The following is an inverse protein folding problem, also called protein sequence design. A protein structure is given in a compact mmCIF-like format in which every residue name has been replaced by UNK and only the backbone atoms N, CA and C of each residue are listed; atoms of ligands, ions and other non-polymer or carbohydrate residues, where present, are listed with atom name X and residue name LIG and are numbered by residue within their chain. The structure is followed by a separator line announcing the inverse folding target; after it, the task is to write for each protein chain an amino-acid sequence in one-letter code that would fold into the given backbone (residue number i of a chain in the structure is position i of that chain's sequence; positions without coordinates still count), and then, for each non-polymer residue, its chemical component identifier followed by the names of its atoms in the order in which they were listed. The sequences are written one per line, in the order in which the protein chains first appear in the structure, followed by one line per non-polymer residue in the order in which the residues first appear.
data_IF_436598875241
#
_entry.id   IF_436598875241
#
_cell.length_a   1.000
_cell.length_b   1.000
_cell.length_c   1.000
_cell.angle_alpha   90.00
_cell.angle_beta   90.00
_cell.angle_gamma   90.00
#
_symmetry.space_group_name_H-M   'P 1'
#
loop_
_entity.id
_entity.type
_entity.pdbx_description
1 polymer ?
#
# COMPACT_ATOMS: atom_id res chain seq x y z
N UNK A 1 -15.51 -14.48 -43.83
CA UNK A 1 -14.21 -13.51 -43.31
C UNK A 1 -14.94 -12.59 -42.07
N UNK A 2 -13.89 -13.63 -40.93
CA UNK A 2 -14.72 -12.95 -39.46
C UNK A 2 -13.21 -11.77 -39.25
N UNK A 3 -13.25 -10.83 -38.80
CA UNK A 3 -12.17 -9.71 -38.12
C UNK A 3 -12.43 -10.27 -36.75
N UNK A 4 -11.84 -10.75 -36.13
CA UNK A 4 -11.66 -10.63 -35.02
C UNK A 4 -10.74 -9.73 -34.53
N UNK A 5 -11.43 -8.10 -34.25
CA UNK A 5 -10.24 -7.18 -33.97
C UNK A 5 -11.18 -7.29 -32.31
N UNK A 6 -9.95 -8.12 -32.05
CA UNK A 6 -9.73 -8.04 -30.21
C UNK A 6 -9.66 -6.65 -30.13
N UNK A 7 -10.49 -5.60 -29.51
CA UNK A 7 -10.33 -4.55 -28.95
C UNK A 7 -10.51 -4.82 -27.44
N UNK A 8 -8.75 -4.81 -26.99
CA UNK A 8 -8.10 -5.09 -25.63
C UNK A 8 -8.69 -3.74 -25.17
N UNK A 9 -9.65 -3.35 -24.70
CA UNK A 9 -10.39 -2.57 -23.95
C UNK A 9 -9.69 -2.62 -22.27
N UNK A 10 -8.31 -2.18 -22.55
CA UNK A 10 -7.37 -1.95 -21.37
C UNK A 10 -8.76 -0.46 -20.52
N UNK A 11 -9.29 -0.84 -19.79
CA UNK A 11 -10.22 0.04 -18.71
C UNK A 11 -9.60 1.24 -18.38
N UNK A 12 -8.85 1.87 -19.05
CA UNK A 12 -8.30 3.55 -18.73
C UNK A 12 -9.26 3.84 -17.83
N UNK A 13 -9.42 3.59 -16.15
CA UNK A 13 -10.12 4.27 -15.51
C UNK A 13 -9.35 5.46 -15.67
N UNK A 14 -9.49 6.69 -15.19
CA UNK A 14 -9.02 8.29 -14.67
C UNK A 14 -7.48 7.72 -13.56
N UNK A 15 -6.46 8.22 -12.87
CA UNK A 15 -6.14 7.95 -11.92
C UNK A 15 -6.90 8.87 -10.78
N UNK A 16 -6.30 7.97 -9.84
CA UNK A 16 -7.36 8.60 -8.50
C UNK A 16 -6.24 9.89 -8.31
N UNK A 17 -7.06 11.05 -7.84
CA UNK A 17 -6.83 12.00 -7.60
C UNK A 17 -6.72 12.22 -5.98
N UNK A 18 -7.52 11.48 -5.48
CA UNK A 18 -7.43 10.80 -3.91
C UNK A 18 -6.55 10.47 -3.48
N UNK A 19 -5.67 11.09 -2.16
CA UNK A 19 -4.84 10.51 -1.31
C UNK A 19 -5.36 9.23 -0.40
N UNK A 20 -4.66 8.01 0.18
CA UNK A 20 -5.34 6.90 1.34
C UNK A 20 -5.91 7.93 2.23
N UNK A 21 -7.25 7.30 2.76
CA UNK A 21 -7.58 7.46 3.69
C UNK A 21 -7.58 7.27 5.34
N UNK A 22 -6.05 6.59 4.99
CA UNK A 22 -5.96 5.39 5.67
C UNK A 22 -4.86 4.83 5.09
N UNK A 23 -3.07 4.50 6.20
CA UNK A 23 -2.08 3.88 6.18
C UNK A 23 -1.97 2.85 7.26
N UNK A 24 -1.75 1.53 6.86
CA UNK A 24 -1.04 0.62 7.86
C UNK A 24 0.43 0.53 7.89
N UNK A 25 0.96 1.16 8.80
CA UNK A 25 2.37 1.71 8.47
C UNK A 25 3.07 0.38 8.96
N UNK A 26 2.76 -0.62 9.78
CA UNK A 26 3.65 -1.78 10.49
C UNK A 26 2.69 -2.78 11.42
N UNK A 27 3.16 -3.47 12.31
CA UNK A 27 4.87 -3.66 11.92
C UNK A 27 5.37 -5.28 11.44
N UNK A 28 6.56 -4.98 10.88
CA UNK A 28 6.37 -6.31 9.81
C UNK A 28 5.95 -7.76 10.63
N UNK A 29 5.56 -8.58 9.89
CA UNK A 29 5.35 -9.95 10.99
C UNK A 29 4.18 -9.84 12.04
N UNK A 30 3.55 -8.95 12.07
CA UNK A 30 2.27 -8.68 12.32
C UNK A 30 0.95 -8.66 11.83
N UNK A 31 0.82 -10.28 10.86
CA UNK A 31 -0.39 -10.42 10.14
C UNK A 31 -0.72 -9.54 9.51
N UNK A 32 0.13 -8.09 9.03
CA UNK A 32 -0.28 -7.35 7.22
C UNK A 32 -0.64 -7.98 6.55
N UNK A 33 -0.47 -9.15 6.23
CA UNK A 33 -0.40 -9.96 5.12
C UNK A 33 -2.28 -10.28 4.81
N UNK A 34 -2.89 -10.94 6.20
CA UNK A 34 -3.33 -11.49 6.27
C UNK A 34 -4.72 -10.06 6.42
N UNK A 35 -4.36 -9.49 6.97
CA UNK A 35 -5.00 -7.79 7.16
C UNK A 35 -5.55 -7.12 5.44
N UNK A 36 -4.24 -7.87 4.77
CA UNK A 36 -4.43 -6.94 3.37
C UNK A 36 -5.48 -7.43 2.85
N UNK A 37 -5.37 -8.89 3.20
CA UNK A 37 -6.80 -10.14 2.10
C UNK A 37 -7.90 -9.99 2.90
N UNK A 38 -8.29 -9.61 4.28
CA UNK A 38 -9.61 -9.46 4.55
C UNK A 38 -10.22 -8.42 4.19
N UNK A 39 -9.52 -6.59 4.19
CA UNK A 39 -9.61 -5.95 3.83
C UNK A 39 -9.77 -5.39 2.39
N UNK A 40 -9.20 -6.49 1.33
CA UNK A 40 -9.35 -6.60 -0.08
C UNK A 40 -10.75 -7.11 -0.22
N UNK A 41 -11.27 -7.62 0.45
CA UNK A 41 -12.79 -8.44 0.89
C UNK A 41 -13.85 -7.33 1.14
N UNK A 42 -13.60 -6.31 1.66
CA UNK A 42 -14.52 -5.08 2.16
C UNK A 42 -15.14 -4.59 1.15
N UNK A 43 -16.28 -4.41 0.59
CA UNK A 43 -16.72 -3.50 -0.39
C UNK A 43 -16.60 -2.32 -0.37
N UNK A 44 -16.50 -1.70 1.25
CA UNK A 44 -16.57 -0.52 1.33
C UNK A 44 -14.56 0.20 1.28
N UNK A 45 -14.20 -0.92 0.98
CA UNK A 45 -12.68 -0.53 1.36
C UNK A 45 -11.93 -0.91 -0.29
N UNK A 46 -11.04 0.17 -0.54
CA UNK A 46 -10.18 -0.29 -1.62
C UNK A 46 -8.45 -0.28 -1.52
N UNK A 47 -8.08 -1.12 -1.75
CA UNK A 47 -6.64 -1.42 -1.79
C UNK A 47 -5.89 -1.73 -2.59
N UNK A 48 -4.52 -0.85 -3.44
CA UNK A 48 -4.04 -1.37 -4.62
C UNK A 48 -3.51 -3.09 -4.65
N UNK A 49 -3.70 -3.08 -5.86
CA UNK A 49 -3.19 -4.73 -6.11
C UNK A 49 -1.55 -4.90 -5.17
N UNK A 50 -0.90 -4.14 -5.44
CA UNK A 50 0.46 -4.29 -4.79
C UNK A 50 -0.03 -4.09 -3.32
N UNK A 51 0.09 -5.28 -2.56
CA UNK A 51 0.44 -5.08 -1.18
C UNK A 51 1.38 -4.06 -0.48
N UNK A 52 2.68 -3.46 -1.24
CA UNK A 52 3.41 -2.81 -0.63
C UNK A 52 4.23 -1.97 -1.40
N UNK A 53 3.78 -0.93 -1.56
CA UNK A 53 4.03 -0.04 -3.00
C UNK A 53 5.56 0.54 -2.89
N UNK A 54 5.88 0.61 -1.51
CA UNK A 54 7.53 0.99 -1.15
C UNK A 54 7.41 2.38 -1.62
N UNK A 55 6.59 3.06 -1.87
CA UNK A 55 6.38 4.33 -2.35
C UNK A 55 7.32 5.26 -1.89
N UNK A 56 7.37 5.40 -0.43
CA UNK A 56 7.90 6.31 0.45
C UNK A 56 9.20 6.24 1.21
N UNK A 57 9.55 4.67 1.15
CA UNK A 57 10.85 4.25 1.42
C UNK A 57 11.14 3.95 0.45
N UNK A 58 11.06 3.67 -1.01
CA UNK A 58 12.21 3.47 -2.05
C UNK A 58 12.72 4.60 -2.45
N UNK A 59 13.99 5.49 -3.25
CA UNK A 59 13.92 6.39 -3.17
C UNK A 59 14.12 6.61 -4.65
N UNK A 60 13.84 5.90 -5.45
CA UNK A 60 13.21 5.57 -6.72
C UNK A 60 12.47 5.48 -7.37
N UNK A 61 11.46 5.15 -6.52
CA UNK A 61 10.06 5.20 -6.53
C UNK A 61 9.32 6.40 -6.08
N UNK A 62 9.72 6.96 -4.96
CA UNK A 62 9.61 8.34 -4.64
C UNK A 62 10.01 9.23 -5.35
N UNK A 63 11.02 9.05 -6.34
CA UNK A 63 11.58 9.85 -7.71
C UNK A 63 10.91 10.14 -8.79
N UNK A 64 9.83 9.25 -8.51
CA UNK A 64 8.86 9.28 -10.07
C UNK A 64 7.58 10.33 -9.94
N UNK A 65 7.54 10.44 -8.05
CA UNK A 65 6.49 11.75 -7.85
C UNK A 65 4.88 10.87 -7.80
N UNK A 66 4.07 11.82 -7.02
CA UNK A 66 2.89 11.43 -6.47
C UNK A 66 1.99 10.99 -7.05
N UNK A 67 2.23 11.63 -8.82
CA UNK A 67 1.20 10.73 -9.31
C UNK A 67 1.62 8.92 -9.91
N UNK A 68 2.73 8.97 -9.84
CA UNK A 68 2.78 7.43 -9.84
C UNK A 68 2.43 6.79 -8.76
N UNK A 69 2.44 6.96 -7.58
CA UNK A 69 1.75 6.69 -6.54
C UNK A 69 0.54 6.23 -6.53
N UNK A 70 -0.33 7.79 -7.02
CA UNK A 70 -1.94 7.32 -7.28
C UNK A 70 -2.03 6.59 -8.16
N UNK A 71 -1.28 6.23 -9.23
CA UNK A 71 -2.01 5.13 -10.07
C UNK A 71 -1.83 4.11 -9.47
N UNK A 72 -1.67 3.67 -8.40
CA UNK A 72 -2.21 2.46 -7.63
C UNK A 72 -3.59 2.32 -7.56
N UNK A 73 -4.15 3.63 -7.18
CA UNK A 73 -5.30 3.90 -6.53
C UNK A 73 -6.44 3.69 -7.71
N UNK A 74 -6.09 3.48 -9.26
CA UNK A 74 -6.72 3.63 -10.24
C UNK A 74 -7.61 2.62 -10.09
N UNK A 75 -8.97 3.13 -10.39
CA UNK A 75 -10.63 2.55 -10.43
C UNK A 75 -11.35 2.39 -9.04
N UNK A 76 -11.01 3.22 -7.80
CA UNK A 76 -11.33 3.13 -6.48
C UNK A 76 -13.05 3.99 -7.26
N UNK A 77 -13.90 3.57 -6.27
CA UNK A 77 -15.28 4.04 -6.34
C UNK A 77 -15.16 5.52 -5.13
N UNK A 78 -16.36 6.06 -5.32
CA UNK A 78 -16.16 7.32 -4.79
C UNK A 78 -17.01 6.79 -3.57
N UNK A 79 -17.11 5.84 -2.88
CA UNK A 79 -17.53 5.39 -1.66
C UNK A 79 -16.91 4.54 -1.17
N UNK A 80 -15.83 4.21 -1.76
CA UNK A 80 -14.69 3.35 -1.04
C UNK A 80 -13.85 4.37 -0.16
N UNK A 81 -13.32 3.61 1.04
CA UNK A 81 -11.73 4.30 1.51
C UNK A 81 -10.94 3.41 1.26
N UNK A 82 -9.94 4.45 0.71
CA UNK A 82 -8.97 4.36 -0.04
C UNK A 82 -7.78 3.82 1.04
N UNK A 83 -7.15 3.22 1.25
CA UNK A 83 -6.02 2.47 2.05
C UNK A 83 -4.37 1.92 1.16
N UNK A 84 -3.50 2.02 2.22
CA UNK A 84 -2.27 1.29 1.81
C UNK A 84 -1.64 0.41 2.86
N UNK A 85 -1.30 -0.60 2.95
CA UNK A 85 -0.45 -1.54 3.98
C UNK A 85 0.90 -1.23 3.83
N UNK A 86 1.97 -0.71 3.96
CA UNK A 86 3.31 -1.05 3.80
C UNK A 86 3.87 -1.26 5.45
N UNK A 87 4.21 -1.97 5.76
CA UNK A 87 5.08 -2.42 7.07
C UNK A 87 6.09 -1.71 7.53
N UNK A 88 6.80 -1.49 6.28
CA UNK A 88 8.30 -0.68 5.85
C UNK A 88 7.95 0.88 6.75
N UNK A 89 7.06 1.89 6.70
CA UNK A 89 6.66 3.13 6.80
C UNK A 89 7.05 3.26 8.22
N UNK A 90 6.91 2.47 9.19
CA UNK A 90 6.87 3.17 10.36
C UNK A 90 8.31 2.47 10.85
N UNK A 91 8.85 2.05 9.73
CA UNK A 91 10.87 1.63 10.35
C UNK A 91 11.71 2.72 9.67
N UNK A 92 11.16 3.06 8.42
CA UNK A 92 12.20 3.80 8.06
C UNK A 92 11.85 5.46 8.11
N UNK A 93 12.45 6.37 8.94
CA UNK A 93 12.20 7.81 8.93
C UNK A 93 11.90 8.39 7.96
N UNK A 94 12.40 8.28 6.86
CA UNK A 94 11.72 9.32 5.69
C UNK A 94 10.52 8.93 4.95
N UNK A 95 10.17 7.74 5.74
CA UNK A 95 8.54 7.78 5.11
C UNK A 95 7.50 8.44 6.06
N UNK A 96 8.08 9.07 7.06
CA UNK A 96 7.41 9.71 7.99
C UNK A 96 7.28 10.96 6.99
N UNK A 97 8.50 11.83 6.69
CA UNK A 97 8.80 12.70 6.94
C UNK A 97 8.31 13.14 4.81
N UNK A 98 8.05 12.06 4.44
CA UNK A 98 7.15 12.32 2.86
C UNK A 98 6.22 12.22 3.27
N UNK A 99 5.42 11.39 3.69
CA UNK A 99 4.02 11.13 4.46
C UNK A 99 3.28 12.61 4.90
N UNK A 100 4.12 12.99 5.88
CA UNK A 100 4.21 14.26 6.20
C UNK A 100 3.52 15.16 5.40
N UNK A 101 4.05 15.23 4.38
CA UNK A 101 4.79 16.48 3.35
C UNK A 101 3.64 16.43 2.40
N UNK A 102 3.28 14.83 1.80
CA UNK A 102 1.77 15.12 0.90
C UNK A 102 1.05 14.75 1.56
N UNK A 103 0.46 14.58 2.88
CA UNK A 103 -0.76 13.95 3.67
C UNK A 103 -1.04 15.74 4.25
N UNK A 104 -0.34 17.14 4.26
CA UNK A 104 -0.46 18.25 5.42
C UNK A 104 -1.51 18.39 5.26
N UNK A 105 -2.23 18.54 3.60
CA UNK A 105 -3.90 19.29 3.84
C UNK A 105 -4.80 17.85 4.30
N UNK A 106 -4.60 16.75 4.37
CA UNK A 106 -5.32 15.89 4.61
C UNK A 106 -5.02 14.80 5.61
N UNK A 107 -3.95 14.34 6.76
CA UNK A 107 -3.79 13.53 7.26
C UNK A 107 -4.66 12.15 7.38
N UNK A 108 -4.20 10.77 6.78
CA UNK A 108 -4.62 10.07 6.81
C UNK A 108 -4.61 8.91 8.60
N UNK A 109 -5.58 8.25 8.53
CA UNK A 109 -5.43 7.93 9.69
C UNK A 109 -4.60 6.33 9.78
N UNK A 110 -4.02 6.88 11.17
CA UNK A 110 -2.61 5.59 10.74
C UNK A 110 -2.99 4.38 11.97
N UNK A 111 -2.68 3.21 11.55
CA UNK A 111 -2.87 2.52 11.71
C UNK A 111 -1.79 1.37 12.05
N UNK A 112 -1.96 0.76 13.66
CA UNK A 112 -0.43 -0.55 13.95
C UNK A 112 -0.97 -1.13 14.13
N UNK A 113 -0.60 -2.84 13.48
CA UNK A 113 -0.44 -4.02 13.95
C UNK A 113 0.50 -4.45 14.71
N UNK A 114 0.30 -4.48 16.13
CA UNK A 114 1.36 -4.64 16.74
C UNK A 114 1.14 -6.29 17.71
N UNK A 115 2.41 -7.20 17.66
CA UNK A 115 2.54 -8.36 18.26
C UNK A 115 3.10 -8.21 19.41
N UNK A 116 3.26 -9.66 20.05
CA UNK A 116 4.34 -10.09 21.01
C UNK A 116 5.72 -9.61 20.46
N UNK A 117 6.55 -9.05 20.77
CA UNK A 117 7.96 -8.61 20.49
C UNK A 117 8.64 -9.79 20.23
N UNK A 118 8.68 -10.46 21.34
CA UNK A 118 9.72 -11.75 21.32
C UNK A 118 9.15 -12.46 20.06
N UNK A 119 8.17 -13.23 19.88
CA UNK A 119 7.16 -13.26 18.48
C UNK A 119 7.45 -12.86 17.19
N UNK A 120 7.66 -11.40 17.19
CA UNK A 120 7.78 -10.69 15.90
C UNK A 120 8.67 -10.85 15.23
N UNK A 121 9.89 -10.70 16.70
CA UNK A 121 11.24 -11.04 16.42
C UNK A 121 12.01 -12.03 15.55
N UNK A 122 11.58 -13.17 16.61
CA UNK A 122 11.87 -14.26 16.10
C UNK A 122 10.75 -15.29 14.67
N UNK A 123 9.96 -14.44 14.38
CA UNK A 123 9.19 -14.67 12.99
C UNK A 123 10.05 -13.65 11.89
N UNK A 124 10.58 -12.74 11.95
CA UNK A 124 11.54 -12.19 11.35
C UNK A 124 13.12 -12.35 11.00
N UNK A 125 13.42 -12.88 12.60
CA UNK A 125 14.58 -13.66 11.85
C UNK A 125 14.48 -15.02 11.14
N UNK A 126 13.23 -15.60 11.25
CA UNK A 126 12.91 -16.76 10.31
C UNK A 126 13.06 -16.55 8.87
N UNK A 127 12.16 -15.55 8.62
CA UNK A 127 11.53 -15.02 7.02
C UNK A 127 13.62 -14.52 6.96
N UNK A 128 14.63 -14.12 7.42
CA UNK A 128 15.72 -13.28 6.94
C UNK A 128 16.54 -14.49 6.51
N UNK A 129 16.46 -15.52 7.50
CA UNK A 129 17.65 -16.67 7.53
C UNK A 129 17.14 -17.68 6.42
N UNK A 130 15.84 -17.87 6.35
CA UNK A 130 15.32 -18.56 4.93
C UNK A 130 15.45 -17.76 3.68
N UNK A 131 16.02 -16.33 3.50
CA UNK A 131 16.08 -15.66 2.60
C UNK A 131 17.70 -15.45 2.28
N UNK A 132 18.71 -16.01 3.04
CA UNK A 132 19.81 -16.27 3.15
C UNK A 132 20.78 -15.18 3.72
N UNK A 133 20.11 -13.89 4.33
CA UNK A 133 20.50 -12.65 4.51
C UNK A 133 20.99 -13.22 5.86
#
# INVERSE_FOLDING_TARGET
MVDLAMTDRQSSAPPSSRLPDFLVVGAQKSATTSLHHYLTLHPEIFLPQIKETKFFVDEQRYAQGIGHYLDHFTGVGDQQRLGEIDPDYMYFSEAVSRIRHHFADAPPKIVFLLRDPVKRAFSHYLMTYRRGL
#
